data_IF_839327349908
#
_entry.id   IF_839327349908
#
_cell.length_a   1.000
_cell.length_b   1.000
_cell.length_c   1.000
_cell.angle_alpha   90.00
_cell.angle_beta   90.00
_cell.angle_gamma   90.00
#
_symmetry.space_group_name_H-M   'P 1'
#
loop_
_entity.id
_entity.type
_entity.pdbx_description
1 polymer ?
#
# COMPACT_ATOMS: atom_id res chain seq x y z
N UNK A 1 -21.98 -0.97 -5.35
CA UNK A 1 -21.44 0.30 -6.18
C UNK A 1 -22.86 0.37 -7.44
N UNK A 2 -22.60 -0.59 -8.37
CA UNK A 2 -23.94 -0.08 -9.52
C UNK A 2 -25.37 -0.28 -8.79
N UNK A 3 -25.82 -0.91 -7.70
CA UNK A 3 -27.36 -0.93 -7.29
C UNK A 3 -27.47 0.44 -6.71
N UNK A 4 -26.35 1.54 -6.24
CA UNK A 4 -26.45 2.57 -5.99
C UNK A 4 -26.57 3.69 -7.28
N UNK A 5 -25.53 3.35 -7.99
CA UNK A 5 -25.85 4.16 -9.35
C UNK A 5 -27.01 3.77 -9.87
N UNK A 6 -27.59 3.03 -10.02
CA UNK A 6 -29.11 2.69 -10.40
C UNK A 6 -30.07 2.95 -9.40
N UNK A 7 -29.54 3.81 -8.05
CA UNK A 7 -31.13 3.85 -7.56
C UNK A 7 -30.80 5.78 -8.09
N UNK A 8 -30.26 5.99 -8.50
CA UNK A 8 -29.94 7.73 -9.07
C UNK A 8 -31.25 8.14 -9.41
N UNK A 9 -32.33 8.85 -9.42
CA UNK A 9 -33.12 9.60 -9.86
C UNK A 9 -33.32 9.67 -11.24
N UNK A 10 -34.59 9.10 -11.73
CA UNK A 10 -34.44 8.72 -13.33
C UNK A 10 -34.43 10.21 -13.66
N UNK A 11 -35.30 11.47 -12.77
CA UNK A 11 -35.47 12.65 -13.24
C UNK A 11 -33.96 13.55 -13.07
N UNK A 12 -32.94 12.92 -12.77
CA UNK A 12 -31.12 13.66 -12.54
C UNK A 12 -30.58 12.88 -14.04
N UNK A 13 -30.98 11.98 -14.76
CA UNK A 13 -30.71 11.16 -15.57
C UNK A 13 -30.91 11.82 -17.14
N UNK A 14 -32.38 12.43 -16.97
CA UNK A 14 -32.72 13.26 -17.92
C UNK A 14 -31.80 14.81 -17.93
N UNK A 15 -31.30 14.88 -16.97
CA UNK A 15 -30.57 16.47 -17.13
C UNK A 15 -29.16 16.02 -17.63
N UNK A 16 -29.26 15.22 -18.36
CA UNK A 16 -27.56 14.64 -18.96
C UNK A 16 -26.31 14.38 -18.60
N UNK A 17 -25.62 13.81 -18.94
CA UNK A 17 -24.13 13.42 -18.46
C UNK A 17 -23.59 14.41 -17.42
N UNK A 18 -23.36 16.01 -17.88
CA UNK A 18 -23.18 17.02 -17.38
C UNK A 18 -23.15 17.07 -16.09
N UNK A 19 -24.40 16.56 -15.08
CA UNK A 19 -24.94 16.20 -13.90
C UNK A 19 -25.24 14.91 -13.52
N UNK A 20 -25.15 14.25 -14.32
CA UNK A 20 -25.14 12.46 -13.73
C UNK A 20 -23.72 11.62 -13.34
N UNK A 21 -22.54 12.32 -14.27
CA UNK A 21 -21.27 11.91 -14.25
C UNK A 21 -20.87 12.60 -13.04
N UNK A 22 -20.52 13.30 -12.24
CA UNK A 22 -20.29 14.02 -11.04
C UNK A 22 -20.53 13.14 -10.00
N UNK A 23 -21.99 12.80 -10.18
CA UNK A 23 -22.48 12.03 -9.32
C UNK A 23 -22.40 10.63 -9.27
N UNK A 24 -22.24 9.73 -10.26
CA UNK A 24 -21.23 8.43 -10.63
C UNK A 24 -19.68 8.43 -10.07
N UNK A 25 -18.83 9.70 -10.41
CA UNK A 25 -17.54 9.70 -9.67
C UNK A 25 -17.58 10.18 -7.97
N UNK A 26 -18.38 10.70 -7.47
CA UNK A 26 -18.49 10.34 -6.32
C UNK A 26 -18.69 9.66 -5.49
N UNK A 27 -20.03 8.34 -6.21
CA UNK A 27 -20.49 6.40 -5.61
C UNK A 27 -18.76 6.23 -5.76
N UNK A 28 -18.52 5.76 -6.79
CA UNK A 28 -17.21 5.36 -6.93
C UNK A 28 -15.75 5.90 -6.21
N UNK A 29 -15.74 6.85 -6.15
CA UNK A 29 -14.85 7.65 -4.99
C UNK A 29 -15.14 7.14 -3.70
N UNK A 30 -16.41 6.62 -3.26
CA UNK A 30 -16.81 6.20 -1.99
C UNK A 30 -16.28 4.87 -2.06
N UNK A 31 -16.93 3.98 -2.92
CA UNK A 31 -16.26 2.67 -3.15
C UNK A 31 -14.92 2.50 -3.19
N UNK A 32 -13.79 3.22 -4.04
CA UNK A 32 -13.08 2.94 -3.83
C UNK A 32 -12.28 3.20 -2.94
N UNK A 33 -12.67 4.32 -1.68
CA UNK A 33 -11.87 4.64 -0.72
C UNK A 33 -12.01 3.43 0.64
N UNK A 34 -13.68 2.68 0.18
CA UNK A 34 -14.04 1.74 0.95
C UNK A 34 -12.84 0.27 0.57
N UNK A 35 -12.86 0.66 -0.69
CA UNK A 35 -12.12 -0.96 -1.11
C UNK A 35 -10.57 -0.81 -1.08
N UNK A 36 -9.97 0.36 -0.41
CA UNK A 36 -8.32 0.85 -0.44
C UNK A 36 -8.11 0.87 1.04
N UNK A 37 -9.02 0.22 2.05
CA UNK A 37 -8.44 0.21 3.28
C UNK A 37 -7.02 -0.57 3.72
N UNK A 38 -6.44 0.42 4.47
CA UNK A 38 -4.69 0.38 4.39
C UNK A 38 -4.17 0.40 5.69
N UNK A 39 -5.19 0.15 6.59
CA UNK A 39 -4.65 -0.07 8.32
C UNK A 39 -3.81 1.23 8.49
N UNK A 40 -4.66 2.46 8.00
CA UNK A 40 -3.68 3.62 8.21
C UNK A 40 -5.38 4.72 8.30
N UNK A 41 -5.16 5.68 9.05
CA UNK A 41 -6.00 6.83 8.54
C UNK A 41 -5.44 7.54 7.97
N UNK A 42 -5.39 8.96 7.31
CA UNK A 42 -5.19 9.52 6.74
C UNK A 42 -5.59 11.16 7.53
N UNK A 43 -5.13 11.96 8.35
CA UNK A 43 -5.49 12.87 8.96
C UNK A 43 -4.56 14.16 8.95
N UNK A 44 -5.32 15.15 8.98
CA UNK A 44 -4.94 16.67 9.22
C UNK A 44 -3.87 17.16 10.54
N UNK A 45 -2.72 16.90 10.55
CA UNK A 45 -2.03 17.50 11.94
C UNK A 45 -2.13 18.95 11.98
N UNK A 46 -1.70 19.65 13.08
CA UNK A 46 -2.07 21.30 13.56
C UNK A 46 -1.46 21.57 12.45
N UNK A 47 -0.02 21.75 11.89
CA UNK A 47 0.20 22.04 11.29
C UNK A 47 -0.08 22.28 9.29
N UNK A 48 -1.69 21.76 9.19
CA UNK A 48 -2.32 21.50 8.00
C UNK A 48 -1.56 20.80 7.17
N UNK A 49 -0.59 19.99 7.56
CA UNK A 49 0.16 18.42 7.01
C UNK A 49 -0.86 17.44 7.02
N UNK A 50 -0.45 16.14 6.12
CA UNK A 50 -1.16 15.09 5.89
C UNK A 50 -0.15 14.27 6.78
N UNK A 51 -1.30 13.31 7.57
CA UNK A 51 0.08 12.45 8.39
C UNK A 51 -0.86 11.15 8.25
N UNK A 52 -0.10 9.84 8.39
CA UNK A 52 -0.69 8.94 7.91
C UNK A 52 -0.63 8.23 9.89
N UNK A 53 -1.69 7.99 10.24
CA UNK A 53 -1.74 7.18 11.58
C UNK A 53 -2.64 5.70 11.44
N UNK A 54 -1.66 4.66 11.93
CA UNK A 54 -1.93 3.50 12.14
C UNK A 54 -3.12 3.15 12.31
N UNK A 55 -4.11 2.21 12.16
CA UNK A 55 -5.59 2.21 12.56
C UNK A 55 -5.75 1.26 13.05
N UNK A 56 -5.12 0.92 14.42
CA UNK A 56 -5.58 -0.65 15.05
C UNK A 56 -6.54 -0.92 15.42
N UNK A 57 -7.66 -2.16 15.06
CA UNK A 57 -8.64 -2.61 15.63
C UNK A 57 -8.18 -4.16 16.12
N UNK A 58 -7.95 -3.97 17.59
CA UNK A 58 -7.30 -5.45 17.51
C UNK A 58 -7.62 -5.69 18.97
N UNK A 59 -7.72 -6.66 19.95
CA UNK A 59 -7.35 -7.04 21.72
C UNK A 59 -5.87 -6.68 21.80
N UNK A 60 -5.55 -6.02 22.67
CA UNK A 60 -4.33 -5.42 22.59
C UNK A 60 -3.10 -5.83 22.66
N UNK A 61 -2.96 -7.47 22.45
CA UNK A 61 -2.21 -8.59 22.50
C UNK A 61 -1.77 -9.45 21.67
N UNK A 62 -2.68 -9.04 20.28
CA UNK A 62 -2.25 -10.46 18.97
C UNK A 62 -1.30 -9.63 18.33
N UNK A 63 -1.39 -8.39 18.02
CA UNK A 63 -0.01 -7.44 16.85
C UNK A 63 0.88 -7.58 17.88
N UNK A 64 1.11 -7.30 19.27
CA UNK A 64 2.05 -7.46 20.40
C UNK A 64 3.07 -8.77 19.95
N UNK A 65 2.09 -9.79 20.35
CA UNK A 65 2.66 -11.17 20.11
C UNK A 65 3.34 -11.58 19.10
N UNK A 66 2.64 -11.28 17.88
CA UNK A 66 2.82 -11.50 16.56
C UNK A 66 4.65 -10.69 16.10
N UNK A 67 4.39 -9.16 17.00
CA UNK A 67 5.71 -8.62 16.76
C UNK A 67 7.02 -9.34 17.21
N UNK A 68 6.94 -9.95 18.62
CA UNK A 68 7.13 -10.42 19.28
C UNK A 68 8.51 -11.74 18.86
N UNK A 69 7.41 -12.60 18.42
CA UNK A 69 7.52 -13.68 17.87
C UNK A 69 8.59 -13.41 16.59
N UNK A 70 8.41 -12.31 15.94
CA UNK A 70 9.06 -12.02 14.56
C UNK A 70 10.88 -11.55 14.78
N UNK A 71 10.41 -11.05 16.53
CA UNK A 71 12.25 -10.28 17.01
C UNK A 71 12.77 -11.50 17.44
N UNK A 72 12.33 -12.49 18.08
CA UNK A 72 12.54 -13.46 18.69
C UNK A 72 13.55 -14.26 17.42
N UNK A 73 12.49 -14.63 16.37
CA UNK A 73 12.54 -15.49 14.96
C UNK A 73 14.31 -14.75 14.74
N UNK A 74 14.28 -13.53 14.46
CA UNK A 74 15.26 -12.42 13.60
C UNK A 74 16.40 -12.88 14.76
N UNK A 75 16.25 -12.26 16.15
CA UNK A 75 17.33 -12.78 17.21
C UNK A 75 17.79 -14.41 17.30
N UNK A 76 17.06 -15.31 17.01
CA UNK A 76 17.45 -16.75 16.88
C UNK A 76 18.46 -17.05 15.21
N UNK A 77 18.03 -16.68 14.21
CA UNK A 77 18.61 -16.66 13.29
C UNK A 77 19.85 -16.23 13.27
N UNK A 78 20.07 -14.82 13.89
CA UNK A 78 21.26 -13.74 13.81
C UNK A 78 22.16 -14.59 14.83
N UNK A 79 21.81 -15.40 15.81
CA UNK A 79 22.56 -16.42 16.82
C UNK A 79 23.48 -17.32 16.19
N UNK A 80 22.89 -17.31 14.64
CA UNK A 80 23.96 -18.63 13.75
C UNK A 80 25.30 -18.28 14.01
N UNK A 81 26.08 -19.50 13.47
CA UNK A 81 27.63 -19.49 14.09
C UNK A 81 27.99 -18.47 13.09
N UNK A 82 29.07 -17.46 13.18
CA UNK A 82 29.76 -16.88 12.12
C UNK A 82 30.33 -17.60 10.61
N UNK A 83 29.93 -17.41 9.82
CA UNK A 83 30.62 -17.91 8.04
C UNK A 83 29.34 -19.05 7.77
N UNK A 84 28.28 -18.99 8.80
CA UNK A 84 27.34 -20.06 8.30
C UNK A 84 26.43 -19.29 6.93
N UNK A 85 26.49 -20.22 5.75
CA UNK A 85 25.98 -19.60 4.90
C UNK A 85 24.51 -19.15 4.36
N UNK A 86 23.83 -19.71 5.77
CA UNK A 86 22.24 -18.83 5.69
C UNK A 86 22.23 -17.74 6.25
N UNK A 87 23.00 -17.27 6.94
CA UNK A 87 23.09 -15.81 7.67
C UNK A 87 23.55 -15.14 6.97
N UNK A 88 24.50 -15.09 6.25
CA UNK A 88 24.94 -14.35 5.11
C UNK A 88 23.72 -14.06 3.73
N UNK A 89 22.69 -14.84 3.89
CA UNK A 89 21.93 -14.98 2.01
C UNK A 89 20.77 -14.79 2.77
N UNK A 90 20.86 -14.25 4.41
CA UNK A 90 19.45 -13.59 4.84
C UNK A 90 19.57 -12.41 5.43
N UNK A 91 20.54 -11.99 5.64
CA UNK A 91 21.30 -10.81 6.07
C UNK A 91 20.62 -9.35 5.38
N UNK A 92 20.07 -9.36 4.42
CA UNK A 92 19.61 -8.64 3.64
C UNK A 92 18.12 -8.30 4.33
N UNK A 93 17.21 -9.42 4.23
CA UNK A 93 16.06 -9.58 4.56
C UNK A 93 16.03 -9.92 6.20
N UNK A 94 16.65 -10.00 6.83
CA UNK A 94 16.94 -9.79 7.97
C UNK A 94 16.96 -8.18 8.13
N UNK A 95 17.81 -7.46 7.75
CA UNK A 95 18.01 -6.04 7.86
C UNK A 95 16.78 -5.19 7.97
N UNK A 96 15.89 -5.67 6.63
CA UNK A 96 14.69 -5.14 6.08
C UNK A 96 13.50 -5.36 7.19
N UNK A 97 13.42 -6.70 7.75
CA UNK A 97 12.18 -6.51 8.86
C UNK A 97 12.42 -5.76 10.40
N UNK A 98 13.93 -5.65 10.22
CA UNK A 98 14.66 -5.09 12.00
C UNK A 98 14.05 -3.66 11.25
N UNK A 99 14.39 -3.31 10.33
CA UNK A 99 13.91 -1.49 9.78
C UNK A 99 12.71 -1.45 9.93
N UNK A 100 11.94 -2.52 9.20
CA UNK A 100 10.28 -2.54 9.59
C UNK A 100 9.87 -2.08 10.88
N UNK A 101 10.46 -3.42 11.28
CA UNK A 101 9.79 -3.72 13.24
C UNK A 101 9.65 -2.03 13.72
N UNK A 102 11.02 -1.22 13.33
CA UNK A 102 11.51 -0.29 13.97
C UNK A 102 10.71 0.79 13.58
N UNK A 103 10.72 1.54 11.95
CA UNK A 103 9.77 2.36 11.72
C UNK A 103 8.18 2.08 11.51
N UNK A 104 8.38 1.01 11.33
CA UNK A 104 6.28 0.97 11.51
C UNK A 104 5.64 -0.60 12.21
N UNK A 105 6.33 -0.12 13.45
CA UNK A 105 6.02 -0.86 15.02
C UNK A 105 4.71 -0.83 15.15
N UNK A 106 3.70 0.15 14.45
CA UNK A 106 2.56 0.38 14.83
C UNK A 106 1.44 0.01 13.84
N UNK A 107 2.27 -0.56 12.22
CA UNK A 107 1.16 -0.27 11.07
C UNK A 107 1.17 -1.96 10.92
N UNK A 108 0.33 -2.79 11.28
CA UNK A 108 0.12 -4.32 10.97
C UNK A 108 0.42 -4.67 9.65
N UNK A 109 -0.32 -3.71 8.75
CA UNK A 109 -0.10 -4.01 7.46
C UNK A 109 1.59 -4.48 7.18
N UNK A 110 2.17 -2.93 6.79
CA UNK A 110 3.47 -3.12 7.13
C UNK A 110 4.57 -4.02 7.41
N UNK A 111 3.60 -4.89 8.31
CA UNK A 111 4.73 -6.05 9.45
C UNK A 111 4.12 -6.84 8.67
N UNK A 112 2.80 -7.16 8.19
CA UNK A 112 2.65 -8.43 7.11
C UNK A 112 3.09 -8.58 6.11
N UNK A 113 3.22 -7.52 5.19
CA UNK A 113 3.77 -7.14 3.67
C UNK A 113 5.65 -7.69 3.76
N UNK A 114 5.95 -7.35 4.85
CA UNK A 114 7.71 -7.22 4.79
C UNK A 114 8.19 -9.04 4.98
N UNK A 115 7.15 -9.31 5.98
CA UNK A 115 7.05 -10.89 6.51
C UNK A 115 6.72 -11.78 5.26
N UNK A 116 5.83 -11.74 4.45
CA UNK A 116 5.07 -12.51 3.30
C UNK A 116 6.66 -12.09 2.15
N UNK A 117 7.01 -11.21 1.73
CA UNK A 117 7.79 -10.55 1.18
C UNK A 117 9.31 -11.36 1.45
N UNK A 118 9.98 -10.85 2.55
CA UNK A 118 11.04 -12.24 3.00
C UNK A 118 10.52 -13.44 2.77
N UNK A 119 9.41 -14.03 2.80
CA UNK A 119 9.28 -15.67 2.87
C UNK A 119 9.08 -16.19 2.04
N UNK A 120 8.66 -15.04 0.81
CA UNK A 120 8.56 -15.76 -0.62
C UNK A 120 10.79 -15.29 -1.14
N UNK A 121 11.25 -14.34 -0.87
CA UNK A 121 12.40 -14.46 -1.36
C UNK A 121 13.35 -15.18 -0.62
N UNK A 122 12.78 -15.66 0.29
CA UNK A 122 13.90 -17.51 0.85
C UNK A 122 13.02 -18.44 0.27
N UNK A 123 11.70 -18.28 0.03
CA UNK A 123 11.78 -19.55 -0.90
C UNK A 123 11.77 -19.63 -2.62
N UNK A 124 12.28 -18.74 -2.75
CA UNK A 124 13.01 -18.17 -4.80
C UNK A 124 14.14 -18.78 -4.40
N UNK A 125 14.99 -18.39 -3.24
CA UNK A 125 16.85 -18.65 -2.91
C UNK A 125 16.74 -20.33 -2.89
N UNK A 126 15.79 -20.92 -2.19
CA UNK A 126 15.53 -22.62 -1.76
C UNK A 126 15.82 -23.09 -3.27
N UNK A 127 14.38 -22.44 -4.15
CA UNK A 127 14.23 -22.99 -4.79
C UNK A 127 15.07 -23.14 -6.24
N UNK A 128 15.97 -21.98 -6.54
CA UNK A 128 17.15 -21.67 -7.16
C UNK A 128 18.72 -22.50 -6.62
N UNK A 129 18.37 -22.76 -5.40
CA UNK A 129 19.49 -23.74 -5.11
C UNK A 129 20.49 -22.62 -4.06
N UNK A 130 20.07 -21.66 -3.71
CA UNK A 130 21.02 -20.44 -3.26
C UNK A 130 21.26 -20.63 -2.10
N UNK A 131 19.46 -21.10 -1.38
CA UNK A 131 19.29 -21.26 -0.11
C UNK A 131 19.39 -23.35 -0.19
N UNK A 132 20.11 -23.84 1.35
CA UNK A 132 19.50 -25.56 1.19
C UNK A 132 18.52 -25.52 2.25
N UNK A 133 17.98 -26.49 1.62
CA UNK A 133 16.49 -26.62 2.65
C UNK A 133 17.24 -27.17 4.11
N UNK A 134 17.21 -26.41 5.14
CA UNK A 134 17.51 -27.15 6.72
C UNK A 134 16.51 -26.35 7.73
N UNK A 135 16.90 -27.40 8.75
CA UNK A 135 15.68 -27.53 9.92
C UNK A 135 15.22 -25.49 10.44
N UNK A 136 17.16 -24.76 10.78
CA UNK A 136 16.98 -23.53 11.25
C UNK A 136 16.11 -22.52 10.32
N UNK A 137 16.16 -22.55 9.22
CA UNK A 137 15.80 -21.81 8.18
C UNK A 137 14.10 -22.20 7.59
N UNK A 138 13.71 -23.51 8.10
CA UNK A 138 12.22 -23.50 8.32
C UNK A 138 11.21 -23.18 9.15
N UNK A 139 12.54 -23.06 10.25
CA UNK A 139 11.45 -22.37 11.63
C UNK A 139 11.68 -21.22 11.34
N UNK A 140 12.16 -20.69 10.91
CA UNK A 140 12.57 -19.15 10.98
C UNK A 140 11.12 -18.83 9.99
N UNK A 141 10.99 -19.41 9.02
CA UNK A 141 9.91 -19.13 7.58
C UNK A 141 8.50 -19.75 8.33
N UNK A 142 8.54 -20.53 9.25
CA UNK A 142 7.22 -21.15 9.99
C UNK A 142 6.79 -19.51 11.04
N UNK A 143 7.80 -19.28 11.53
CA UNK A 143 7.76 -18.33 12.67
C UNK A 143 7.10 -16.75 11.94
N UNK A 144 7.97 -16.53 11.02
CA UNK A 144 7.33 -14.85 10.11
C UNK A 144 5.73 -15.96 9.48
N UNK A 145 5.50 -16.87 8.87
CA UNK A 145 4.66 -17.38 8.48
C UNK A 145 3.03 -16.99 9.34
N UNK A 146 3.60 -17.54 10.45
CA UNK A 146 2.12 -17.79 11.54
C UNK A 146 2.52 -16.34 12.29
N UNK A 147 3.54 -15.43 12.37
CA UNK A 147 3.23 -13.90 12.69
C UNK A 147 2.45 -13.44 11.54
N UNK A 148 2.96 -13.57 10.07
CA UNK A 148 1.94 -13.02 9.18
C UNK A 148 0.34 -13.47 9.05
N UNK A 149 0.32 -14.50 9.62
CA UNK A 149 -1.06 -15.41 9.76
C UNK A 149 -2.22 -15.15 10.42
N UNK A 150 -1.37 -14.36 11.89
CA UNK A 150 -1.95 -13.98 13.04
C UNK A 150 -2.38 -12.56 12.69
N UNK A 151 -1.60 -11.84 12.03
CA UNK A 151 -1.98 -10.52 11.95
C UNK A 151 -2.82 -10.15 10.71
N UNK A 152 -2.65 -11.06 9.91
CA UNK A 152 -3.88 -10.98 8.88
C UNK A 152 -5.03 -11.69 9.44
N UNK A 153 -5.25 -12.73 10.43
CA UNK A 153 -6.70 -13.18 11.07
C UNK A 153 -6.98 -12.53 11.98
N UNK A 154 -6.11 -11.93 12.79
CA UNK A 154 -6.28 -10.92 14.17
C UNK A 154 -6.78 -9.70 13.51
N UNK A 155 -6.21 -9.16 12.39
CA UNK A 155 -6.55 -7.81 11.49
C UNK A 155 -7.66 -7.56 10.46
N UNK A 156 -8.76 -7.43 10.30
CA UNK A 156 -10.40 -7.62 9.41
C UNK A 156 -9.61 -6.59 8.09
N UNK A 157 -8.89 -5.71 8.53
CA UNK A 157 -8.75 -4.78 7.62
C UNK A 157 -7.10 -5.19 6.90
N UNK A 158 -6.41 -5.49 7.36
CA UNK A 158 -5.13 -6.10 6.64
C UNK A 158 -5.52 -7.37 5.81
N UNK A 159 -6.75 -8.19 6.12
CA UNK A 159 -7.25 -9.16 5.39
C UNK A 159 -7.85 -8.24 4.19
N UNK A 160 -8.83 -7.27 4.17
CA UNK A 160 -9.50 -6.68 3.50
C UNK A 160 -8.47 -6.08 2.19
N UNK A 161 -7.53 -5.42 2.71
CA UNK A 161 -6.43 -4.90 1.69
C UNK A 161 -6.12 -5.95 1.29
N UNK A 162 -4.94 -7.07 1.29
CA UNK A 162 -4.59 -8.11 0.85
C UNK A 162 -5.63 -8.37 -0.43
N UNK A 163 -6.51 -8.84 -0.08
CA UNK A 163 -7.74 -9.23 -0.85
C UNK A 163 -8.18 -8.12 -1.80
N UNK A 164 -8.16 -6.50 -1.32
CA UNK A 164 -8.47 -6.17 -2.74
C UNK A 164 -6.87 -5.63 -3.78
N UNK A 165 -5.78 -6.09 -2.92
CA UNK A 165 -4.65 -6.20 -3.96
C UNK A 165 -4.80 -7.05 -5.08
N UNK A 166 -5.21 -8.21 -5.32
CA UNK A 166 -5.63 -8.95 -5.93
C UNK A 166 -6.13 -8.61 -7.50
N UNK A 167 -6.86 -7.44 -7.75
CA UNK A 167 -7.26 -6.87 -8.99
C UNK A 167 -6.46 -5.94 -9.98
N UNK A 168 -5.50 -6.32 -10.54
CA UNK A 168 -4.78 -5.48 -11.31
C UNK A 168 -4.60 -5.21 -12.05
N UNK A 169 -4.67 -3.55 -12.68
CA UNK A 169 -5.11 -2.68 -14.11
C UNK A 169 -3.88 -2.05 -14.15
N UNK A 170 -3.01 -1.62 -13.05
CA UNK A 170 -1.85 -0.90 -13.05
C UNK A 170 -0.63 -0.96 -14.50
N UNK A 171 -0.79 -1.95 -14.69
CA UNK A 171 0.23 -2.79 -15.95
C UNK A 171 -0.17 -1.96 -17.34
N UNK A 172 -1.28 -1.57 -17.20
CA UNK A 172 -1.71 -1.10 -19.01
C UNK A 172 -1.31 0.23 -18.66
N UNK A 173 -1.00 0.97 -18.05
CA UNK A 173 -0.78 2.40 -17.63
C UNK A 173 0.22 2.86 -18.89
N UNK A 174 0.31 3.97 -19.39
CA UNK A 174 1.27 4.41 -20.45
C UNK A 174 2.31 5.13 -19.74
N UNK A 175 3.45 5.08 -20.16
CA UNK A 175 4.52 6.14 -19.81
C UNK A 175 4.08 7.31 -19.24
N UNK A 176 3.77 7.99 -19.65
CA UNK A 176 2.57 9.66 -19.37
C UNK A 176 1.74 9.65 -18.24
N UNK A 177 1.09 8.23 -18.51
CA UNK A 177 0.24 8.24 -17.22
C UNK A 177 1.26 7.97 -15.76
N UNK A 178 2.12 7.44 -15.84
CA UNK A 178 3.05 6.96 -14.79
C UNK A 178 3.64 8.30 -14.18
N UNK A 179 4.25 9.08 -15.50
CA UNK A 179 5.04 10.40 -14.99
C UNK A 179 3.62 11.60 -14.28
N UNK A 180 2.27 11.40 -14.52
CA UNK A 180 1.39 12.13 -14.25
C UNK A 180 1.73 11.49 -12.19
N UNK A 181 1.27 9.92 -12.33
CA UNK A 181 1.13 9.23 -11.13
C UNK A 181 2.53 9.99 -9.97
N UNK A 182 3.40 9.68 -10.57
CA UNK A 182 4.76 9.91 -9.71
C UNK A 182 4.73 11.85 -9.39
N UNK A 183 3.81 12.38 -10.31
CA UNK A 183 3.65 13.84 -9.86
C UNK A 183 2.85 14.54 -8.99
N UNK A 184 2.00 13.20 -9.41
CA UNK A 184 0.46 13.68 -8.03
C UNK A 184 0.82 13.10 -6.47
N UNK A 185 1.76 12.08 -6.50
CA UNK A 185 2.50 11.72 -5.73
C UNK A 185 3.43 12.27 -4.95
N UNK A 186 4.41 13.61 -5.71
CA UNK A 186 5.34 14.25 -4.68
C UNK A 186 4.45 15.59 -4.55
N UNK A 187 3.25 16.08 -5.37
CA UNK A 187 2.86 16.91 -4.89
C UNK A 187 1.96 16.09 -3.61
N UNK A 188 1.53 15.43 -3.31
CA UNK A 188 0.49 15.08 -2.05
C UNK A 188 1.53 14.89 -0.79
N UNK A 189 3.11 14.44 -0.91
CA UNK A 189 4.20 14.12 -0.37
C UNK A 189 4.71 15.94 0.06
N UNK A 190 4.98 16.62 -0.57
CA UNK A 190 4.89 17.98 -0.43
C UNK A 190 4.47 18.82 0.81
N UNK A 191 2.71 17.86 0.80
CA UNK A 191 1.55 18.78 1.93
C UNK A 191 1.80 17.56 2.96
N UNK A 192 2.68 16.81 3.10
CA UNK A 192 2.34 15.59 4.35
C UNK A 192 3.86 15.88 5.06
N UNK A 193 3.30 15.36 6.29
CA UNK A 193 4.87 15.19 7.23
C UNK A 193 5.51 14.54 6.73
N UNK A 194 6.62 14.86 7.51
CA UNK A 194 8.01 13.98 6.65
C UNK A 194 7.77 12.66 6.66
N UNK A 195 7.58 11.35 7.57
CA UNK A 195 7.59 10.15 8.00
C UNK A 195 6.56 9.99 6.48
N UNK A 196 5.47 10.57 6.69
CA UNK A 196 4.56 10.28 5.24
C UNK A 196 4.66 10.38 4.18
N UNK A 197 5.64 11.69 3.89
CA UNK A 197 5.90 12.42 3.01
C UNK A 197 7.01 11.30 1.81
N UNK A 198 8.16 11.00 2.74
CA UNK A 198 9.07 9.99 2.10
C UNK A 198 8.13 8.56 1.98
N UNK A 199 7.44 8.31 2.94
CA UNK A 199 6.98 7.04 2.24
C UNK A 199 6.11 6.81 1.34
N UNK A 200 5.25 7.86 0.78
CA UNK A 200 5.14 8.43 -0.31
C UNK A 200 5.89 8.45 -1.54
N UNK A 201 6.51 8.97 -1.48
CA UNK A 201 8.10 9.28 -2.36
C UNK A 201 8.38 7.96 -2.59
N UNK A 202 8.48 6.99 -1.98
CA UNK A 202 9.65 5.56 -2.17
C UNK A 202 8.06 4.59 -2.43
N UNK A 203 6.84 4.51 -1.96
CA UNK A 203 5.67 4.05 -2.79
C UNK A 203 5.63 4.59 -4.40
N UNK A 204 5.87 5.51 -4.72
CA UNK A 204 5.71 5.89 -5.89
C UNK A 204 6.87 5.71 -6.91
N UNK A 205 8.12 5.88 -6.39
CA UNK A 205 9.13 5.18 -6.92
C UNK A 205 8.90 3.71 -7.09
N UNK A 206 8.61 2.88 -6.08
CA UNK A 206 8.30 1.86 -6.16
C UNK A 206 7.63 1.04 -7.60
N UNK A 207 6.29 1.82 -7.48
CA UNK A 207 4.98 1.66 -7.91
C UNK A 207 5.35 1.83 -9.39
N UNK A 208 6.44 1.89 -9.88
CA UNK A 208 6.30 2.55 -11.23
C UNK A 208 7.95 1.97 -11.68
N UNK A 209 8.32 1.49 -10.90
CA UNK A 209 10.05 0.82 -11.75
C UNK A 209 9.80 -0.54 -12.44
N UNK A 210 10.82 -0.46 -13.49
CA UNK A 210 9.83 -1.30 -14.40
C UNK A 210 11.02 -2.68 -13.72
N UNK A 211 11.83 -2.51 -12.96
CA UNK A 211 12.99 -3.83 -12.42
C UNK A 211 12.88 -3.82 -10.94
N UNK A 212 11.89 -2.89 -10.49
CA UNK A 212 10.89 -3.61 -8.66
C UNK A 212 10.40 -5.10 -9.20
N UNK A 213 10.87 -5.49 -8.13
CA UNK A 213 9.57 -7.44 -7.77
C UNK A 213 8.29 -6.82 -7.75
N UNK A 214 7.30 -7.71 -9.09
CA UNK A 214 5.82 -7.02 -9.58
C UNK A 214 5.24 -7.14 -8.02
N UNK A 215 5.37 -7.51 -7.06
CA UNK A 215 4.70 -7.70 -5.43
C UNK A 215 4.94 -6.37 -4.92
N UNK A 216 6.28 -6.25 -4.57
CA UNK A 216 6.82 -4.69 -4.35
C UNK A 216 5.66 -3.73 -4.97
N UNK A 217 5.94 -3.47 -6.07
CA UNK A 217 4.81 -2.48 -7.24
C UNK A 217 3.41 -2.96 -7.00
N UNK A 218 2.38 -3.90 -6.64
CA UNK A 218 1.21 -3.80 -6.79
C UNK A 218 1.54 -3.78 -5.09
N UNK A 219 1.82 -3.41 -3.93
CA UNK A 219 2.15 -3.04 -2.45
C UNK A 219 2.03 -1.26 -2.60
N UNK A 220 3.07 -1.35 -2.94
CA UNK A 220 2.97 0.18 -3.50
C UNK A 220 2.18 0.83 -3.92
N UNK A 221 1.63 0.51 -4.88
CA UNK A 221 0.89 1.22 -5.86
C UNK A 221 -0.86 1.47 -4.98
N UNK A 222 -1.01 0.09 -4.00
CA UNK A 222 -2.08 0.33 -3.21
C UNK A 222 -2.29 1.26 -2.19
N UNK A 223 -0.86 1.05 -1.22
CA UNK A 223 -0.74 2.39 -0.44
C UNK A 223 -0.39 3.49 -0.66
N UNK A 224 -0.09 3.72 -1.80
CA UNK A 224 0.11 5.60 -2.14
C UNK A 224 -1.50 5.43 -3.38
N UNK A 225 -2.07 4.86 -3.83
CA UNK A 225 -3.56 5.19 -4.16
C UNK A 225 -4.84 5.30 -2.95
N UNK A 226 -4.25 4.39 -2.18
CA UNK A 226 -5.22 4.16 -0.80
C UNK A 226 -5.03 5.57 -0.57
N UNK A 227 -4.07 5.98 -0.02
CA UNK A 227 -3.58 7.32 0.77
C UNK A 227 -4.00 8.41 0.02
N UNK A 228 -3.83 8.69 -1.27
CA UNK A 228 -4.07 9.47 -2.42
C UNK A 228 -5.61 9.58 -2.49
N UNK A 229 -5.87 8.65 -2.74
CA UNK A 229 -8.14 8.89 -2.31
C UNK A 229 -7.97 9.36 -0.96
N UNK A 230 -7.59 9.23 0.37
CA UNK A 230 -8.13 9.67 1.69
C UNK A 230 -7.76 11.25 1.48
N UNK A 231 -6.42 11.45 1.24
CA UNK A 231 -6.21 12.81 1.10
C UNK A 231 -6.58 14.02 0.52
N UNK A 232 -7.70 13.57 -0.80
CA UNK A 232 -8.39 13.70 -1.91
C UNK A 232 -9.53 14.29 -0.73
N UNK A 233 -10.35 13.65 -0.09
CA UNK A 233 -11.38 13.67 0.66
C UNK A 233 -11.28 14.98 1.60
N UNK A 234 -9.80 14.98 2.47
CA UNK A 234 -9.34 15.91 3.24
C UNK A 234 -9.03 17.42 3.19
N UNK A 235 -9.09 17.04 1.55
CA UNK A 235 -8.54 18.22 0.86
C UNK A 235 -8.84 18.96 -0.25
N UNK A 236 -9.99 19.64 -0.84
CA UNK A 236 -10.64 19.68 -2.25
C UNK A 236 -9.60 20.61 -2.65
N UNK A 237 -8.55 21.65 -2.04
CA UNK A 237 -7.71 22.47 -2.95
C UNK A 237 -6.62 21.67 -2.93
N UNK A 238 -6.18 20.20 -2.73
CA UNK A 238 -5.03 19.25 -3.44
C UNK A 238 -5.62 19.24 -4.35
N UNK A 239 -6.85 18.70 -4.52
CA UNK A 239 -7.52 18.21 -6.37
C UNK A 239 -7.06 19.37 -7.57
N UNK A 240 -7.82 20.67 -6.96
CA UNK A 240 -7.35 21.53 -7.37
C UNK A 240 -5.79 22.09 -8.75
N UNK A 241 -4.77 21.31 -7.70
CA UNK A 241 -3.32 21.52 -7.46
C UNK A 241 -2.78 20.57 -8.53
N UNK A 242 -3.30 18.97 -8.32
CA UNK A 242 -3.20 18.04 -9.40
C UNK A 242 -3.73 18.16 -10.63
N UNK A 243 -4.91 18.64 -10.72
CA UNK A 243 -5.89 19.16 -11.64
C UNK A 243 -4.57 20.75 -12.86
N UNK A 244 -4.56 21.27 -12.03
CA UNK A 244 -3.26 22.47 -12.62
C UNK A 244 -2.16 21.82 -13.32
N UNK A 245 -1.67 20.91 -12.78
CA UNK A 245 -0.39 20.00 -12.87
C UNK A 245 -0.33 19.14 -14.33
N UNK A 246 -2.19 18.37 -14.05
CA UNK A 246 -2.38 17.86 -15.45
C UNK A 246 -2.96 18.29 -16.66
N UNK A 247 -3.19 19.64 -16.71
CA UNK A 247 -3.70 20.83 -17.47
C UNK A 247 -2.18 21.51 -18.16
N UNK A 248 -1.06 21.50 -17.53
CA UNK A 248 0.31 21.86 -18.20
C UNK A 248 1.00 21.07 -19.18
N UNK A 249 0.34 19.67 -19.00
CA UNK A 249 0.68 18.68 -20.10
C UNK A 249 -0.02 18.35 -21.43
N UNK A 250 -1.05 18.84 -21.52
CA UNK A 250 -1.75 18.65 -23.19
C UNK A 250 -3.43 18.73 -22.68
N UNK A 251 -3.83 19.68 -22.53
CA UNK A 251 -5.55 20.18 -22.97
C UNK A 251 -6.60 19.73 -21.51
N UNK A 252 -7.76 19.72 -21.19
CA UNK A 252 -8.47 19.95 -20.52
C UNK A 252 -8.56 18.09 -19.82
N UNK A 253 -8.26 17.28 -21.11
CA UNK A 253 -9.24 15.72 -20.75
C UNK A 253 -8.43 14.77 -20.22
N UNK A 254 -6.99 15.49 -19.84
CA UNK A 254 -6.09 14.65 -19.21
C UNK A 254 -6.18 14.43 -17.49
N UNK A 255 -7.17 15.40 -17.28
CA UNK A 255 -7.50 15.75 -15.45
C UNK A 255 -7.94 14.90 -14.70
N UNK A 256 -9.10 14.60 -15.43
CA UNK A 256 -9.89 13.43 -14.78
C UNK A 256 -9.36 12.11 -14.52
N UNK A 257 -8.14 11.94 -15.82
CA UNK A 257 -7.93 10.77 -15.89
C UNK A 257 -6.94 9.78 -14.83
N UNK A 258 -6.33 10.91 -14.01
CA UNK A 258 -5.73 9.73 -13.05
C UNK A 258 -6.35 9.25 -11.73
N UNK A 259 -7.24 10.64 -11.01
CA UNK A 259 -8.11 10.23 -10.27
C UNK A 259 -8.83 9.12 -10.52
N UNK A 260 -9.41 8.90 -11.74
CA UNK A 260 -10.49 7.90 -12.28
C UNK A 260 -9.53 6.74 -12.13
N UNK A 261 -8.49 6.70 -12.55
CA UNK A 261 -7.75 5.53 -13.00
C UNK A 261 -6.89 5.32 -11.51
N UNK A 262 -7.00 5.74 -10.60
CA UNK A 262 -6.57 5.89 -9.22
C UNK A 262 -7.81 4.84 -8.40
N UNK A 263 -9.04 5.40 -8.58
CA UNK A 263 -10.48 5.15 -8.16
C UNK A 263 -10.26 3.28 -9.05
N UNK A 264 -10.26 2.95 -10.83
CA UNK A 264 -10.83 1.83 -10.94
C UNK A 264 -9.77 1.07 -10.57
N UNK A 265 -8.37 1.31 -10.01
CA UNK A 265 -7.80 0.35 -8.96
C UNK A 265 -8.68 -0.50 -7.92
N UNK A 266 -9.41 0.12 -7.61
CA UNK A 266 -10.44 -0.41 -6.22
C UNK A 266 -11.55 -0.60 -6.51
N UNK A 267 -12.27 -0.97 -7.74
CA UNK A 267 -13.69 -0.55 -8.23
C UNK A 267 -13.98 -1.62 -9.29
#
# INVERSE_FOLDING_TARGET
>A
MLEEIALIPPETWDKGPGVVNPLIADIEAKYARLGSYNAERIILNDDDEFEAVPELELPPDVFAIAKDRVRDAVAEFKALPEGDNLKGACDRDIARIEDYLDRHADTPLRIYEVLMRTIRHIDEKVKEGDLPEREDLNDFREELDNSALDILQGDEKVRTAVRNRSSGRFDRLSEIEKEHYLSLMELLAKQSEPKTADEMRDDARVATDPDAEEDDRREARFRSGSRALRMKELKEGTVKGAEDIAKVGRGADAVGNIWDMIVGWFI
#
